data_IF_243560816867
#
_entry.id   IF_243560816867
#
_cell.length_a   1.000
_cell.length_b   1.000
_cell.length_c   1.000
_cell.angle_alpha   90.00
_cell.angle_beta   90.00
_cell.angle_gamma   90.00
#
_symmetry.space_group_name_H-M   'P 1'
#
loop_
_entity.id
_entity.type
_entity.pdbx_description
1 polymer ?
#
# COMPACT_ATOMS: atom_id res chain seq x y z
N UNK A 1 -1.15 -6.88 10.43
CA UNK A 1 -2.89 -7.05 10.26
C UNK A 1 -3.03 -8.00 8.56
N UNK A 2 -4.26 -8.17 8.86
CA UNK A 2 -4.52 -9.60 7.69
C UNK A 2 -4.83 -8.25 6.64
N UNK A 3 -5.02 -8.37 5.57
CA UNK A 3 -4.78 -7.95 3.96
C UNK A 3 -5.14 -8.68 2.84
N UNK A 4 -6.23 -9.05 2.54
CA UNK A 4 -6.53 -10.05 1.48
C UNK A 4 -6.39 -11.33 2.24
N UNK A 5 -6.74 -11.75 2.97
CA UNK A 5 -6.69 -13.08 3.76
C UNK A 5 -4.84 -13.50 4.09
N UNK A 6 -3.96 -12.48 4.08
CA UNK A 6 -2.48 -12.49 3.69
C UNK A 6 -1.68 -11.75 5.16
N UNK A 7 -1.34 -12.67 6.67
CA UNK A 7 -0.41 -11.97 7.31
C UNK A 7 0.48 -11.15 6.68
N UNK A 8 0.33 -9.80 7.36
CA UNK A 8 1.46 -8.72 7.13
C UNK A 8 2.05 -8.10 8.54
N UNK A 9 3.51 -8.62 9.05
CA UNK A 9 3.95 -7.91 10.00
C UNK A 9 4.55 -6.62 9.28
N UNK A 10 3.46 -5.43 9.23
CA UNK A 10 4.03 -4.42 9.11
C UNK A 10 3.15 -3.47 9.85
N UNK A 11 4.54 -2.48 10.46
CA UNK A 11 3.83 -1.53 11.84
C UNK A 11 4.86 -0.22 11.15
N UNK A 12 3.71 0.71 11.07
CA UNK A 12 3.90 2.49 10.71
C UNK A 12 4.56 3.00 11.98
N UNK A 13 4.43 2.30 12.88
CA UNK A 13 5.65 2.73 13.72
C UNK A 13 6.94 2.80 14.00
N UNK A 14 7.04 1.39 12.91
CA UNK A 14 8.82 0.75 12.84
C UNK A 14 9.39 1.81 11.73
N UNK A 15 10.50 2.24 12.06
CA UNK A 15 11.22 3.26 11.36
C UNK A 15 11.07 2.44 9.42
N UNK A 16 11.67 1.20 9.78
CA UNK A 16 12.58 0.12 8.47
C UNK A 16 10.55 0.13 7.99
N UNK A 17 9.78 -0.06 8.62
CA UNK A 17 8.33 -0.44 7.68
C UNK A 17 7.74 0.98 7.15
N UNK A 18 7.88 1.75 7.66
CA UNK A 18 7.83 3.39 7.26
C UNK A 18 8.45 3.81 6.17
N UNK A 19 9.95 3.89 6.35
CA UNK A 19 10.85 3.99 5.38
C UNK A 19 10.59 3.42 3.93
N UNK A 20 10.19 2.00 3.88
CA UNK A 20 9.69 1.13 3.22
C UNK A 20 8.44 1.71 2.30
N UNK A 21 7.93 1.84 3.06
CA UNK A 21 6.49 1.85 2.72
C UNK A 21 6.38 4.05 2.11
N UNK A 22 7.23 4.68 2.33
CA UNK A 22 7.34 6.07 1.70
C UNK A 22 8.14 5.84 0.26
N UNK A 23 9.26 4.86 0.04
CA UNK A 23 9.75 4.05 -1.20
C UNK A 23 9.00 3.85 -2.27
N UNK A 24 7.62 2.69 -1.87
CA UNK A 24 6.32 2.21 -2.19
C UNK A 24 6.23 2.96 -2.93
N UNK A 25 5.96 4.04 -1.99
CA UNK A 25 4.65 5.40 -2.81
C UNK A 25 5.30 6.14 -3.94
N UNK A 26 6.71 6.36 -3.30
CA UNK A 26 7.40 7.18 -4.57
C UNK A 26 7.92 6.21 -5.82
N UNK A 27 7.99 5.21 -5.74
CA UNK A 27 7.89 4.09 -6.86
C UNK A 27 6.84 4.20 -7.62
N UNK A 28 5.52 3.78 -6.97
CA UNK A 28 3.90 3.74 -7.16
C UNK A 28 3.73 5.06 -7.58
N UNK A 29 4.19 6.35 -7.47
CA UNK A 29 3.89 7.15 -7.71
C UNK A 29 4.81 7.94 -9.83
N UNK A 30 5.66 7.36 -9.62
CA UNK A 30 6.68 7.02 -10.93
C UNK A 30 5.96 6.17 -11.93
N UNK A 31 5.25 5.32 -11.49
CA UNK A 31 4.67 4.00 -12.82
C UNK A 31 3.40 4.53 -12.78
N UNK A 32 2.81 5.66 -12.07
CA UNK A 32 1.38 6.07 -12.19
C UNK A 32 1.35 6.70 -13.32
N UNK A 33 2.46 7.56 -13.63
CA UNK A 33 3.48 9.10 -14.41
C UNK A 33 3.44 7.99 -15.72
N UNK A 34 3.95 6.97 -15.83
CA UNK A 34 4.81 6.33 -16.95
C UNK A 34 3.12 5.56 -17.53
N UNK A 35 2.01 4.79 -16.82
CA UNK A 35 1.40 4.43 -17.20
C UNK A 35 0.26 5.68 -18.05
N UNK A 36 0.31 7.04 -17.39
CA UNK A 36 -0.92 7.44 -18.16
C UNK A 36 -0.04 8.45 -18.85
N UNK A 37 1.42 8.38 -18.73
CA UNK A 37 2.15 8.77 -20.33
C UNK A 37 2.07 8.14 -21.39
N UNK A 38 1.79 6.43 -20.94
CA UNK A 38 1.78 5.51 -22.37
C UNK A 38 0.07 5.73 -22.77
N UNK A 39 0.19 6.63 -23.68
CA UNK A 39 -1.54 6.89 -24.48
C UNK A 39 -2.19 5.93 -25.56
N UNK A 40 -1.30 4.92 -25.87
CA UNK A 40 -1.76 3.73 -26.48
C UNK A 40 -1.81 2.25 -25.97
N UNK A 41 -1.87 2.33 -24.17
CA UNK A 41 -2.21 0.56 -23.54
C UNK A 41 -3.60 0.25 -24.02
N UNK A 42 -3.37 -0.98 -24.75
CA UNK A 42 -5.04 -1.58 -24.30
C UNK A 42 -5.28 -1.82 -23.28
N UNK A 43 -6.74 -1.85 -22.97
CA UNK A 43 -7.00 -1.77 -21.54
C UNK A 43 -6.57 -3.07 -21.08
N UNK A 44 -7.01 -4.58 -21.69
CA UNK A 44 -6.01 -5.16 -20.34
C UNK A 44 -4.48 -5.26 -20.04
N UNK A 45 -4.05 -4.49 -21.47
CA UNK A 45 -2.57 -3.84 -20.50
C UNK A 45 -2.51 -2.81 -19.35
N UNK A 46 -3.26 -2.24 -19.48
CA UNK A 46 -3.78 -1.13 -18.55
C UNK A 46 -4.60 -1.37 -17.17
N UNK A 47 -5.10 -2.64 -17.31
CA UNK A 47 -5.58 -3.59 -16.21
C UNK A 47 -4.50 -4.27 -15.36
N UNK A 48 -3.25 -4.61 -16.10
CA UNK A 48 -2.40 -5.26 -15.84
C UNK A 48 -1.44 -4.41 -14.89
N UNK A 49 -1.42 -3.15 -15.46
CA UNK A 49 -0.01 -2.25 -15.01
C UNK A 49 -0.71 -1.77 -14.12
N UNK A 50 -1.96 -2.30 -13.42
CA UNK A 50 -2.73 -1.29 -12.21
C UNK A 50 -2.15 -1.80 -11.45
N UNK A 51 -2.71 -3.51 -11.47
CA UNK A 51 -2.69 -5.02 -10.36
C UNK A 51 -1.00 -4.72 -10.19
N UNK A 52 -0.15 -4.84 -11.13
CA UNK A 52 1.23 -4.87 -10.53
C UNK A 52 1.97 -3.69 -9.84
N UNK A 53 1.39 -2.23 -10.08
CA UNK A 53 1.81 -1.61 -9.33
C UNK A 53 0.96 -1.45 -7.92
N UNK A 54 0.05 -1.76 -7.82
CA UNK A 54 -0.33 -2.31 -6.50
C UNK A 54 0.65 -3.38 -5.63
N UNK A 55 0.47 -4.84 -6.68
CA UNK A 55 1.08 -6.01 -6.48
C UNK A 55 3.00 -5.60 -5.85
N UNK A 56 3.48 -4.62 -6.30
CA UNK A 56 5.06 -4.29 -6.48
C UNK A 56 5.15 -3.02 -5.25
N UNK A 57 3.75 -2.13 -4.62
CA UNK A 57 3.87 -1.67 -3.67
C UNK A 57 4.03 -2.40 -2.18
N UNK A 58 2.84 -3.35 -2.76
CA UNK A 58 3.28 -4.72 -1.09
C UNK A 58 4.57 -5.56 -0.93
N UNK A 59 4.70 -5.59 -2.19
CA UNK A 59 6.26 -6.37 -2.23
C UNK A 59 7.32 -5.25 -1.50
N UNK A 60 7.42 -4.12 -1.95
CA UNK A 60 8.45 -3.04 -1.75
C UNK A 60 7.90 -3.24 -0.27
N UNK A 61 6.80 -2.58 0.32
CA UNK A 61 6.53 -1.80 1.93
C UNK A 61 6.53 -3.02 2.76
N UNK A 62 6.19 -4.37 2.09
CA UNK A 62 5.94 -5.05 3.39
C UNK A 62 6.74 -6.67 3.29
N UNK A 63 7.70 -6.60 1.68
CA UNK A 63 8.12 -7.85 1.70
C UNK A 63 7.24 -8.94 1.07
N UNK A 64 6.07 -8.71 1.20
CA UNK A 64 4.50 -10.04 0.75
C UNK A 64 3.99 -9.17 -0.11
N UNK A 65 4.02 -10.67 -0.98
CA UNK A 65 3.27 -10.47 -2.19
C UNK A 65 1.65 -10.64 -2.08
N UNK A 66 1.29 -9.59 -1.55
CA UNK A 66 -0.13 -9.70 -1.03
C UNK A 66 -1.28 -10.05 -1.86
N UNK A 67 -0.91 -9.55 -3.29
CA UNK A 67 -1.76 -9.64 -4.78
C UNK A 67 -1.64 -10.90 -5.30
N UNK A 68 -0.54 -12.11 -4.86
CA UNK A 68 -0.24 -13.53 -5.81
C UNK A 68 -2.02 -13.92 -6.08
N UNK A 69 -1.73 -13.87 -7.33
CA UNK A 69 -3.03 -14.83 -8.39
C UNK A 69 -4.09 -13.92 -8.45
N UNK A 70 -3.86 -12.77 -8.43
CA UNK A 70 -5.16 -11.41 -8.18
C UNK A 70 -4.81 -11.21 -9.76
N UNK A 71 -5.83 -10.98 -10.57
CA UNK A 71 -6.68 -11.35 -12.42
C UNK A 71 -7.20 -9.48 -11.93
N UNK A 72 -8.12 -9.66 -10.91
CA UNK A 72 -8.87 -8.76 -10.43
C UNK A 72 -8.56 -6.91 -10.12
N UNK A 73 -8.44 -5.81 -11.09
CA UNK A 73 -8.18 -4.57 -10.54
C UNK A 73 -8.49 -3.91 -9.13
N UNK A 74 -10.11 -4.20 -8.81
CA UNK A 74 -10.90 -3.38 -8.24
C UNK A 74 -10.57 -4.53 -6.97
N UNK A 75 -10.10 -5.66 -6.81
CA UNK A 75 -9.59 -6.16 -5.75
C UNK A 75 -7.86 -6.11 -5.30
N UNK A 76 -7.83 -6.08 -6.32
CA UNK A 76 -6.48 -5.37 -6.01
C UNK A 76 -6.62 -3.81 -5.52
N UNK A 77 -6.89 -2.98 -6.07
CA UNK A 77 -6.86 -1.25 -5.25
C UNK A 77 -7.74 -1.77 -4.06
N UNK A 78 -8.25 -2.51 -3.75
CA UNK A 78 -9.17 -2.61 -2.87
C UNK A 78 -8.54 -3.22 -1.18
N UNK A 79 -7.51 -4.27 -1.78
CA UNK A 79 -6.49 -4.65 -0.74
C UNK A 79 -5.69 -3.37 -0.72
N UNK A 80 -5.14 -2.75 -1.26
CA UNK A 80 -4.60 -1.13 -0.86
C UNK A 80 -5.53 -0.18 0.15
N UNK A 81 -6.80 -0.39 -0.18
CA UNK A 81 -7.26 0.42 0.42
C UNK A 81 -7.49 -0.13 1.75
N UNK A 82 -7.74 -1.35 2.42
CA UNK A 82 -7.77 -1.57 3.40
C UNK A 82 -6.51 -1.88 4.10
N UNK A 83 -5.23 -1.85 3.65
CA UNK A 83 -3.58 -2.05 4.16
C UNK A 83 -3.72 -0.25 4.63
N UNK A 84 -4.53 0.81 3.54
CA UNK A 84 -4.26 2.20 4.34
C UNK A 84 -5.09 2.46 5.00
N UNK A 85 -6.19 1.92 5.54
CA UNK A 85 -6.84 1.56 6.49
C UNK A 85 -6.48 1.67 8.16
N UNK A 86 -5.64 0.46 8.13
CA UNK A 86 -5.01 0.01 9.11
C UNK A 86 -4.13 0.66 9.82
N UNK A 87 -2.88 1.07 8.56
CA UNK A 87 -2.06 2.01 8.73
C UNK A 87 -2.78 3.59 9.24
N UNK A 88 -3.80 4.11 8.55
CA UNK A 88 -4.81 4.99 9.42
C UNK A 88 -5.14 4.41 10.51
N UNK A 89 -5.44 3.41 11.30
CA UNK A 89 -5.67 3.22 12.66
C UNK A 89 -4.11 2.95 13.72
N UNK A 90 -3.10 2.58 13.03
CA UNK A 90 -2.03 2.81 13.82
C UNK A 90 -1.56 3.88 13.70
N UNK A 91 -2.03 4.90 13.22
CA UNK A 91 -1.17 6.22 13.24
C UNK A 91 -2.00 6.79 14.44
N UNK A 92 -3.22 6.77 14.26
CA UNK A 92 -4.05 7.60 15.92
C UNK A 92 -3.68 6.80 16.65
N UNK A 93 -3.71 5.16 16.86
CA UNK A 93 -2.94 4.64 18.21
C UNK A 93 -1.89 5.25 18.94
N UNK A 94 -0.91 6.04 17.78
CA UNK A 94 1.29 6.46 17.60
C UNK A 94 0.21 7.97 18.18
N UNK A 95 -0.50 9.06 18.18
CA UNK A 95 -0.65 10.11 17.95
C UNK A 95 -1.85 10.28 19.56
N UNK A 96 -2.49 9.14 19.72
CA UNK A 96 -3.74 9.33 21.16
C UNK A 96 -3.06 9.53 22.37
N UNK A 97 -1.75 8.75 22.26
CA UNK A 97 -0.73 8.93 23.72
C UNK A 97 -0.18 10.89 23.42
N UNK A 98 -0.15 11.43 22.83
CA UNK A 98 0.45 12.47 22.99
C UNK A 98 -0.58 13.33 22.90
N UNK A 99 -1.32 13.44 23.22
CA UNK A 99 -2.81 13.83 24.39
C UNK A 99 -1.82 14.83 25.57
N UNK A 100 -1.37 16.50 25.45
CA UNK A 100 -0.84 16.78 27.03
C UNK A 100 -1.87 17.05 27.66
N UNK A 101 -3.24 16.96 27.44
CA UNK A 101 -3.84 16.92 28.05
C UNK A 101 -4.39 15.75 29.43
N UNK A 102 -3.51 14.80 29.06
CA UNK A 102 -3.55 13.77 30.31
C UNK A 102 -2.54 14.26 31.31
N UNK A 103 -1.57 15.25 30.80
CA UNK A 103 -0.50 15.22 31.61
C UNK A 103 -0.88 16.38 32.47
N UNK A 104 -1.98 16.65 33.38
CA UNK A 104 -2.35 17.64 34.24
C UNK A 104 -2.85 17.05 35.57
#
# INVERSE_FOLDING_TARGET
MVINGKELNFKISNLKDAGNMELALKEMEKTEKEVRKGKDLSTSSAIQAMIDMFRNFFKMATGVDVLEGCEDALDAKQAYSDFLKEISKQKQAILEPFSLDRIK
#
